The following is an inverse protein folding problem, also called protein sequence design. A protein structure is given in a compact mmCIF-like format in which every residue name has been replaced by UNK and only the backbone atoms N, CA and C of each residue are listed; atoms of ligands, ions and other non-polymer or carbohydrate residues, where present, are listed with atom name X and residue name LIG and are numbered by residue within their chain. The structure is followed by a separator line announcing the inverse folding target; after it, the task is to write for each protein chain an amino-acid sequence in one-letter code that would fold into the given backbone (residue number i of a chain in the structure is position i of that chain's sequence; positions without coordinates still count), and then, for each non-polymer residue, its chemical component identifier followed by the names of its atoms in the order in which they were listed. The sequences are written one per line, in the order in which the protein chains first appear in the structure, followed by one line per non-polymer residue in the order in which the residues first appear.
data_IF_986044714371
#
_entry.id   IF_986044714371
#
_cell.length_a   1.000
_cell.length_b   1.000
_cell.length_c   1.000
_cell.angle_alpha   90.00
_cell.angle_beta   90.00
_cell.angle_gamma   90.00
#
_symmetry.space_group_name_H-M   'P 1'
#
loop_
_entity.id
_entity.type
_entity.pdbx_description
1 polymer ?
#
# COMPACT_ATOMS: atom_id res chain seq x y z
N UNK A 1 -7.03 20.18 -5.32
CA UNK A 1 -7.54 18.74 -5.61
C UNK A 1 -7.02 18.28 -4.17
N UNK A 2 -7.84 17.90 -3.67
CA UNK A 2 -7.61 17.06 -2.06
C UNK A 2 -6.32 15.99 -2.31
N UNK A 3 -5.34 16.20 -1.35
CA UNK A 3 -4.75 14.97 -1.49
C UNK A 3 -5.32 13.82 -0.67
N UNK A 4 -5.55 12.59 -0.99
CA UNK A 4 -5.81 11.41 0.32
C UNK A 4 -5.14 11.09 1.16
N UNK A 5 -6.33 11.17 2.39
CA UNK A 5 -5.95 10.91 3.86
C UNK A 5 -5.32 9.43 4.14
N UNK A 6 -4.01 9.40 3.50
CA UNK A 6 -3.51 7.76 3.83
C UNK A 6 -3.24 7.30 5.10
N UNK A 7 -4.12 7.18 5.76
CA UNK A 7 -4.55 6.34 7.14
C UNK A 7 -3.93 5.23 7.69
N UNK A 8 -3.08 5.05 8.33
CA UNK A 8 -2.77 3.69 8.28
C UNK A 8 -3.95 2.43 8.89
N UNK A 9 -4.76 3.57 9.60
CA UNK A 9 -6.09 2.26 10.44
C UNK A 9 -7.01 2.33 9.39
N UNK A 10 -7.30 3.20 8.38
CA UNK A 10 -8.39 3.32 7.30
C UNK A 10 -7.71 1.66 6.42
N UNK A 11 -6.74 2.08 6.05
CA UNK A 11 -5.70 0.60 5.29
C UNK A 11 -5.80 -0.29 6.38
N UNK A 12 -5.53 -0.69 7.03
CA UNK A 12 -5.80 -2.22 8.13
C UNK A 12 -6.93 -2.62 7.99
N UNK A 13 -7.80 -1.38 8.37
CA UNK A 13 -9.50 -1.76 8.42
C UNK A 13 -9.93 -2.49 6.62
N UNK A 14 -9.34 -1.57 6.06
CA UNK A 14 -9.69 -2.28 4.60
C UNK A 14 -9.13 -3.79 4.65
N UNK A 15 -7.97 -4.37 5.10
CA UNK A 15 -7.38 -5.30 4.83
C UNK A 15 -8.27 -6.30 5.83
N UNK A 16 -8.92 -6.30 6.82
CA UNK A 16 -8.95 -6.78 7.91
C UNK A 16 -10.57 -7.15 6.90
N UNK A 17 -11.28 -6.53 6.91
CA UNK A 17 -12.80 -6.61 5.98
C UNK A 17 -12.52 -7.23 4.63
N UNK A 18 -11.35 -7.59 4.15
CA UNK A 18 -10.75 -8.84 2.61
C UNK A 18 -9.65 -9.68 3.40
N UNK A 19 -9.74 -10.20 4.40
CA UNK A 19 -9.25 -10.99 5.20
C UNK A 19 -8.51 -12.36 3.95
N UNK A 20 -9.68 -12.66 3.67
CA UNK A 20 -9.21 -14.00 2.99
C UNK A 20 -9.28 -13.19 1.07
N UNK A 21 -10.20 -12.40 0.68
CA UNK A 21 -9.57 -11.94 -0.53
C UNK A 21 -8.58 -11.59 -1.16
N UNK A 22 -7.80 -11.77 -2.46
CA UNK A 22 -6.50 -11.07 -2.63
C UNK A 22 -6.89 -9.57 -3.19
N UNK A 23 -5.94 -8.74 -2.31
CA UNK A 23 -6.06 -7.78 -2.52
C UNK A 23 -5.07 -6.66 -3.31
N UNK A 24 -4.50 -7.73 -4.27
CA UNK A 24 -3.20 -6.98 -5.36
C UNK A 24 -2.16 -8.04 -5.31
N UNK A 25 -1.29 -7.31 -6.06
CA UNK A 25 0.09 -8.43 -6.57
C UNK A 25 0.99 -7.52 -6.36
N UNK A 26 2.01 -7.39 -5.39
CA UNK A 26 2.79 -6.66 -4.94
C UNK A 26 3.93 -6.77 -6.18
N UNK A 27 4.80 -5.37 -6.27
CA UNK A 27 5.83 -5.24 -7.71
C UNK A 27 5.27 -5.16 -8.82
N UNK A 28 3.90 -4.73 -9.03
CA UNK A 28 3.13 -4.13 -10.18
C UNK A 28 2.61 -2.92 -10.03
N UNK A 29 2.33 -1.67 -10.27
CA UNK A 29 2.50 -0.50 -10.28
C UNK A 29 0.89 -0.27 -9.83
N UNK A 30 0.07 -1.15 -10.43
CA UNK A 30 -1.20 -0.25 -10.57
C UNK A 30 -2.43 -1.74 -9.98
N UNK A 31 -1.57 -2.69 -9.41
CA UNK A 31 -2.32 -3.31 -8.90
C UNK A 31 -1.70 -3.97 -7.72
N UNK A 32 -0.72 -3.47 -6.72
CA UNK A 32 0.03 -3.85 -5.58
C UNK A 32 -1.49 -3.15 -4.77
N UNK A 33 -1.26 -3.53 -3.71
CA UNK A 33 -2.44 -3.73 -2.12
C UNK A 33 -2.57 -2.16 -1.94
N UNK A 34 -1.38 -1.33 -2.07
CA UNK A 34 -1.61 -0.06 -1.51
C UNK A 34 -2.27 1.10 -2.63
N UNK A 35 -2.22 0.27 -3.84
CA UNK A 35 -2.45 0.67 -5.12
C UNK A 35 -3.85 0.77 -5.34
N UNK A 36 -4.30 -0.60 -5.15
CA UNK A 36 -5.60 -1.00 -5.34
C UNK A 36 -6.83 0.04 -4.24
N UNK A 37 -5.95 -0.37 -3.01
CA UNK A 37 -6.67 0.94 -1.86
C UNK A 37 -6.81 2.04 -2.50
N UNK A 38 -5.79 2.72 -2.52
CA UNK A 38 -5.68 3.86 -3.23
C UNK A 38 -6.62 4.44 -3.75
N UNK A 39 -6.96 3.51 -5.22
CA UNK A 39 -7.65 3.61 -6.19
C UNK A 39 -9.16 3.34 -6.24
N UNK A 40 -9.38 2.75 -4.87
CA UNK A 40 -10.91 2.53 -4.27
C UNK A 40 -11.27 4.07 -3.46
N UNK A 41 -10.48 4.64 -2.79
CA UNK A 41 -10.68 5.98 -2.13
C UNK A 41 -10.70 7.27 -2.96
N UNK A 42 -10.31 7.23 -4.09
CA UNK A 42 -10.13 8.26 -5.33
C UNK A 42 -11.10 7.72 -6.29
N UNK A 43 -11.48 6.92 -6.46
CA UNK A 43 -12.70 6.46 -7.51
C UNK A 43 -11.94 6.38 -8.90
N UNK A 44 -10.76 6.51 -9.19
CA UNK A 44 -9.48 6.13 -10.11
C UNK A 44 -8.53 5.55 -9.86
N UNK A 45 -7.80 4.79 -10.74
CA UNK A 45 -7.18 4.00 -11.24
C UNK A 45 -5.64 4.68 -10.59
N UNK A 46 -5.26 4.55 -9.77
CA UNK A 46 -4.14 5.05 -8.91
C UNK A 46 -2.63 3.88 -8.90
N UNK A 47 -1.49 4.35 -9.50
CA UNK A 47 -0.42 3.18 -9.16
C UNK A 47 0.69 4.00 -7.57
N UNK A 48 1.48 3.02 -7.76
CA UNK A 48 2.32 3.00 -6.43
C UNK A 48 3.51 2.42 -6.96
N UNK A 49 4.64 3.22 -6.89
CA UNK A 49 6.08 3.11 -7.49
C UNK A 49 7.24 3.53 -6.49
N UNK A 50 7.25 3.06 -5.95
CA UNK A 50 8.58 3.01 -5.04
C UNK A 50 8.35 3.73 -3.70
N UNK A 51 8.22 5.14 -3.51
CA UNK A 51 8.03 6.46 -2.48
C UNK A 51 7.16 7.06 -3.09
N UNK A 52 6.19 6.64 -4.22
CA UNK A 52 5.17 7.81 -4.61
C UNK A 52 4.08 6.56 -5.18
N UNK A 53 2.73 8.27 -5.64
CA UNK A 53 2.14 7.54 -5.61
C UNK A 53 0.67 8.50 -6.28
N UNK A 54 0.35 7.91 -7.76
CA UNK A 54 -0.31 8.95 -8.30
C UNK A 54 -1.16 8.65 -9.22
N UNK A 55 -2.25 9.36 -9.74
CA UNK A 55 -3.11 8.69 -11.05
C UNK A 55 -2.54 7.82 -11.96
N UNK A 56 -2.88 6.78 -12.92
CA UNK A 56 -2.51 6.40 -13.82
C UNK A 56 -2.42 6.95 -15.01
N UNK A 57 -2.72 7.77 -15.06
CA UNK A 57 -3.34 8.95 -16.32
C UNK A 57 -2.08 10.32 -16.55
N UNK A 58 -1.42 10.53 -15.61
CA UNK A 58 -0.61 11.20 -14.73
C UNK A 58 0.77 10.87 -14.87
N UNK A 59 2.04 11.84 -15.52
CA UNK A 59 3.75 11.13 -15.31
C UNK A 59 3.91 11.14 -13.78
N UNK A 60 4.49 10.69 -13.95
CA UNK A 60 5.10 10.00 -12.95
C UNK A 60 6.02 11.07 -11.78
N UNK A 61 6.77 12.00 -12.51
CA UNK A 61 6.84 13.18 -12.01
C UNK A 61 6.37 14.02 -11.26
N UNK A 62 4.35 13.78 -11.26
CA UNK A 62 3.51 14.90 -10.73
C UNK A 62 2.76 14.12 -9.62
N UNK A 63 3.08 12.88 -9.29
CA UNK A 63 3.06 11.82 -7.78
C UNK A 63 3.36 12.22 -7.00
N UNK A 64 2.66 12.06 -5.73
CA UNK A 64 2.67 12.77 -4.66
C UNK A 64 3.72 11.59 -3.81
N UNK A 65 4.26 11.86 -2.52
CA UNK A 65 5.22 11.01 -1.84
C UNK A 65 4.35 10.39 -1.39
N UNK A 66 4.57 9.29 -0.85
CA UNK A 66 4.10 7.91 0.13
C UNK A 66 4.17 8.23 1.90
N UNK A 67 3.17 8.30 2.64
CA UNK A 67 3.41 8.24 4.18
C UNK A 67 4.71 7.43 4.45
N UNK A 68 5.82 7.34 5.48
CA UNK A 68 6.27 6.41 5.64
C UNK A 68 6.24 5.21 5.92
N UNK A 69 4.86 4.85 6.62
CA UNK A 69 4.66 3.52 6.32
C UNK A 69 4.41 2.96 5.27
N UNK A 70 3.51 3.62 4.74
CA UNK A 70 3.31 2.85 3.31
C UNK A 70 4.51 2.56 2.22
N UNK A 71 5.68 3.70 2.13
CA UNK A 71 7.14 3.20 1.42
C UNK A 71 7.25 2.10 2.43
N UNK A 72 7.68 1.64 3.65
CA UNK A 72 7.67 0.35 4.25
C UNK A 72 6.79 -0.63 3.93
N UNK A 73 5.41 -0.42 3.83
CA UNK A 73 5.19 -1.23 3.49
C UNK A 73 5.40 -1.90 2.12
N UNK A 74 5.47 -0.99 1.06
CA UNK A 74 5.70 -1.32 -0.15
C UNK A 74 6.82 -2.06 -0.79
N UNK A 75 8.13 -1.65 0.51
CA UNK A 75 9.10 -2.04 0.46
C UNK A 75 9.70 -3.66 0.57
N UNK A 76 8.77 -4.08 1.82
CA UNK A 76 8.61 -4.80 2.41
C UNK A 76 7.44 -6.01 0.95
N UNK A 77 6.40 -5.73 0.54
CA UNK A 77 5.84 -6.26 -0.29
C UNK A 77 6.70 -6.81 -2.02
N UNK A 78 7.07 -6.18 -1.97
CA UNK A 78 8.09 -6.18 -3.20
C UNK A 78 9.33 -7.55 -3.01
N UNK A 79 9.27 -8.03 -1.69
CA UNK A 79 10.12 -9.62 -1.73
C UNK A 79 9.10 -10.76 -2.11
N UNK A 80 7.75 -10.32 -2.45
CA UNK A 80 6.70 -11.12 -2.89
C UNK A 80 5.75 -11.06 -4.23
N UNK A 81 6.88 -10.27 -4.70
CA UNK A 81 6.42 -9.63 -6.10
C UNK A 81 6.08 -10.69 -7.07
N UNK A 82 4.54 -10.02 -7.92
CA UNK A 82 4.07 -10.93 -8.50
C UNK A 82 3.21 -12.23 -8.05
N UNK A 83 3.15 -12.20 -6.72
CA UNK A 83 2.38 -13.20 -6.10
C UNK A 83 1.14 -12.53 -5.92
N UNK A 84 -0.07 -13.58 -5.90
CA UNK A 84 -1.35 -13.17 -5.21
C UNK A 84 -0.91 -12.66 -3.54
N UNK A 85 -1.30 -11.46 -3.16
CA UNK A 85 -1.28 -11.70 -1.68
C UNK A 85 -2.87 -11.08 -1.42
N UNK A 86 -2.92 -11.89 -0.05
CA UNK A 86 -4.48 -11.89 0.51
C UNK A 86 -4.40 -10.92 1.61
N UNK A 87 -5.55 -10.13 1.99
CA UNK A 87 -5.70 -9.28 3.23
C UNK A 87 -5.11 -9.45 4.60
N UNK A 88 -5.41 -10.91 4.78
CA UNK A 88 -4.80 -11.29 5.99
C UNK A 88 -2.59 -11.20 5.71
N UNK A 89 -2.69 -11.90 4.68
CA UNK A 89 -0.62 -11.52 4.08
C UNK A 89 -0.21 -10.15 4.03
N UNK A 90 -1.14 -9.20 3.51
CA UNK A 90 -0.91 -7.77 3.51
C UNK A 90 -0.67 -7.66 5.36
N UNK A 91 -1.74 -7.39 5.73
CA UNK A 91 -1.78 -6.82 6.99
C UNK A 91 -0.68 -7.89 8.16
N UNK A 92 -0.38 -8.96 8.15
CA UNK A 92 0.72 -9.65 8.91
C UNK A 92 2.02 -8.89 8.37
N UNK A 93 2.02 -8.39 7.27
CA UNK A 93 3.70 -7.77 6.91
C UNK A 93 3.69 -6.53 7.47
N UNK A 94 2.16 -5.62 7.53
CA UNK A 94 2.41 -4.44 8.16
C UNK A 94 2.78 -4.59 9.90
N UNK A 95 1.78 -5.85 10.50
CA UNK A 95 2.17 -5.84 11.76
C UNK A 95 3.84 -6.27 12.20
N UNK A 96 4.51 -6.97 11.01
CA UNK A 96 5.98 -7.69 11.11
C UNK A 96 6.77 -5.66 11.10
N UNK A 97 6.28 -5.11 10.08
CA UNK A 97 7.01 -3.82 10.32
C UNK A 97 6.89 -2.79 11.47
N UNK A 98 5.50 -3.14 12.40
CA UNK A 98 5.70 -2.15 13.70
C UNK A 98 5.93 -2.87 14.51
N UNK A 99 6.29 -4.45 14.78
CA UNK A 99 7.01 -4.97 15.91
C UNK A 99 9.17 -5.13 15.23
N UNK A 100 9.29 -4.54 13.88
CA UNK A 100 10.69 -3.99 13.63
C UNK A 100 11.03 -2.93 14.28
N UNK A 101 9.81 -1.65 14.46
CA UNK A 101 10.03 -0.32 14.44
C UNK A 101 10.27 0.14 15.88
N UNK A 102 8.69 -0.37 16.64
CA UNK A 102 9.50 -0.33 18.28
C UNK A 102 10.27 -0.87 18.48
N UNK A 103 10.99 -1.66 17.67
CA UNK A 103 12.88 -1.89 18.31
C UNK A 103 13.76 -1.17 18.67
N UNK A 104 13.33 -0.40 17.60
CA UNK A 104 14.52 0.73 17.10
C UNK A 104 14.36 2.33 18.17
N UNK A 105 13.40 2.25 19.13
CA UNK A 105 13.41 3.84 20.20
C UNK A 105 13.60 2.46 21.50
N UNK A 106 14.63 2.25 21.82
CA UNK A 106 15.17 2.35 22.94
C UNK A 106 16.90 2.50 22.99
#
# INVERSE_FOLDING_TARGET
MSTVDLRLEAFCSWLCERESEVVGYPGIWFNDPLAEWISQQVGRVCGVEGKVYGPAAWDMCRWWWLPLWAQLFVAWTDKYAKRAMTGEQAFAILAEIERRHQRLEW
#
